data_IF_119827482675
#
_entry.id   IF_119827482675
#
_cell.length_a   1.000
_cell.length_b   1.000
_cell.length_c   1.000
_cell.angle_alpha   90.00
_cell.angle_beta   90.00
_cell.angle_gamma   90.00
#
_symmetry.space_group_name_H-M   'P 1'
#
loop_
_entity.id
_entity.type
_entity.pdbx_description
1 polymer ?
#
# COMPACT_ATOMS: atom_id res chain seq x y z
N UNK A 1 15.71 4.09 33.85
CA UNK A 1 16.27 3.17 32.28
C UNK A 1 15.19 2.21 32.09
N UNK A 2 14.38 1.93 30.79
CA UNK A 2 13.30 0.96 30.48
C UNK A 2 14.52 0.55 29.29
N UNK A 3 15.54 -0.68 29.85
CA UNK A 3 15.93 -1.37 28.73
C UNK A 3 15.35 -1.20 27.59
N UNK A 4 16.27 -0.53 26.26
CA UNK A 4 15.70 -0.61 25.23
C UNK A 4 15.22 -2.16 24.68
N UNK A 5 14.64 -2.94 24.41
CA UNK A 5 14.43 -3.99 23.81
C UNK A 5 14.80 -4.48 22.54
N UNK A 6 15.70 -5.30 22.87
CA UNK A 6 16.95 -5.47 20.98
C UNK A 6 15.52 -5.72 20.21
N UNK A 7 15.83 -5.73 18.69
CA UNK A 7 15.01 -6.40 18.04
C UNK A 7 14.61 -7.63 17.68
N UNK A 8 15.23 -8.38 18.21
CA UNK A 8 15.03 -10.04 18.40
C UNK A 8 13.86 -10.24 19.27
N UNK A 9 13.97 -9.64 20.37
CA UNK A 9 13.15 -9.50 21.81
C UNK A 9 11.46 -8.67 21.11
N UNK A 10 11.68 -7.90 20.33
CA UNK A 10 10.48 -7.30 19.76
C UNK A 10 10.00 -7.94 18.70
N UNK A 11 10.31 -8.82 18.33
CA UNK A 11 9.96 -9.72 16.97
C UNK A 11 10.06 -11.09 17.76
N UNK A 12 10.18 -11.30 18.34
CA UNK A 12 9.35 -12.47 19.49
C UNK A 12 8.02 -12.23 20.20
N UNK A 13 8.13 -11.15 20.60
CA UNK A 13 7.07 -10.52 21.44
C UNK A 13 6.02 -10.24 20.77
N UNK A 14 5.73 -9.40 19.51
CA UNK A 14 4.88 -9.18 18.45
C UNK A 14 5.10 -9.20 17.19
N UNK A 15 5.28 -10.67 16.42
CA UNK A 15 5.95 -11.45 15.24
C UNK A 15 4.57 -10.51 14.24
N UNK A 16 3.57 -10.58 14.57
CA UNK A 16 2.68 -10.40 13.25
C UNK A 16 2.53 -8.57 12.95
N UNK A 17 3.11 -7.83 14.26
CA UNK A 17 3.08 -6.18 13.60
C UNK A 17 4.23 -6.32 12.50
N UNK A 18 5.44 -7.00 12.99
CA UNK A 18 6.97 -7.26 12.36
C UNK A 18 6.30 -7.72 10.70
N UNK A 19 5.68 -8.89 10.90
CA UNK A 19 5.64 -9.01 9.44
C UNK A 19 4.52 -8.31 8.39
N UNK A 20 3.95 -7.61 8.90
CA UNK A 20 2.98 -6.15 8.52
C UNK A 20 4.13 -5.35 8.12
N UNK A 21 4.82 -4.89 9.10
CA UNK A 21 5.95 -3.71 8.53
C UNK A 21 6.77 -4.42 7.29
N UNK A 22 7.48 -5.60 7.38
CA UNK A 22 7.56 -6.26 6.47
C UNK A 22 7.32 -5.85 5.11
N UNK A 23 6.09 -6.45 4.98
CA UNK A 23 4.87 -6.45 4.17
C UNK A 23 4.78 -5.38 3.18
N UNK A 24 4.44 -4.46 4.71
CA UNK A 24 4.22 -3.07 4.00
C UNK A 24 5.08 -2.06 2.99
N UNK A 25 6.20 -2.40 3.83
CA UNK A 25 7.55 -2.36 3.08
C UNK A 25 8.24 -2.89 1.66
N UNK A 26 7.57 -3.80 1.41
CA UNK A 26 8.42 -4.31 0.16
C UNK A 26 7.38 -4.04 -0.75
N UNK A 27 5.67 -3.88 -0.56
CA UNK A 27 4.42 -4.19 -1.06
C UNK A 27 5.04 -2.39 -1.45
N UNK A 28 5.32 -1.54 -0.54
CA UNK A 28 5.53 0.58 -1.18
C UNK A 28 6.61 0.10 -1.82
N UNK A 29 7.78 -0.34 -1.66
CA UNK A 29 8.84 -0.19 -2.81
C UNK A 29 8.45 -0.65 -4.00
N UNK A 30 7.57 -1.75 -4.01
CA UNK A 30 7.12 -2.51 -5.32
C UNK A 30 5.94 -1.55 -6.49
N UNK A 31 5.13 -1.12 -5.24
CA UNK A 31 4.51 0.23 -5.91
C UNK A 31 5.22 1.40 -6.72
N UNK A 32 5.75 1.94 -5.59
CA UNK A 32 6.55 2.82 -5.75
C UNK A 32 7.75 3.13 -7.19
N UNK A 33 8.57 1.84 -7.42
CA UNK A 33 8.78 1.43 -8.46
C UNK A 33 8.50 1.44 -9.60
N UNK A 34 7.21 0.81 -9.80
CA UNK A 34 6.20 0.21 -10.68
C UNK A 34 5.91 2.08 -11.29
N UNK A 35 4.86 2.59 -10.46
CA UNK A 35 4.25 3.93 -10.53
C UNK A 35 5.53 5.19 -10.96
N UNK A 36 6.79 4.95 -10.13
CA UNK A 36 7.70 6.03 -10.79
C UNK A 36 8.46 5.46 -12.20
N UNK A 37 8.29 4.37 -12.45
CA UNK A 37 9.37 3.66 -13.66
C UNK A 37 7.96 4.48 -14.69
N UNK A 38 6.75 4.63 -14.43
CA UNK A 38 5.66 4.76 -15.91
C UNK A 38 5.65 6.52 -15.31
N UNK A 39 5.95 7.23 -14.15
CA UNK A 39 6.28 8.62 -14.84
C UNK A 39 7.97 9.07 -15.80
N UNK A 40 8.72 7.94 -16.09
CA UNK A 40 9.76 8.23 -16.66
C UNK A 40 9.97 7.92 -17.70
N UNK A 41 8.55 6.73 -18.63
CA UNK A 41 8.49 6.43 -19.57
C UNK A 41 7.23 7.40 -20.64
N UNK A 42 8.47 8.02 -21.20
CA UNK A 42 7.58 8.74 -22.37
C UNK A 42 5.92 8.44 -23.34
N UNK A 43 6.60 7.02 -23.91
CA UNK A 43 5.18 6.11 -24.34
C UNK A 43 4.30 6.00 -23.72
N UNK A 44 4.16 5.67 -22.17
CA UNK A 44 2.99 5.69 -21.19
C UNK A 44 2.25 6.80 -21.32
N UNK A 45 2.66 8.01 -21.05
CA UNK A 45 2.47 9.30 -21.42
C UNK A 45 1.51 9.44 -22.47
N UNK A 46 2.13 9.35 -23.42
CA UNK A 46 1.86 8.94 -24.59
C UNK A 46 0.09 8.48 -24.83
N UNK A 47 0.37 7.27 -24.94
CA UNK A 47 -0.65 6.30 -24.57
C UNK A 47 -1.43 6.87 -23.85
N UNK A 48 -1.55 7.18 -22.67
CA UNK A 48 -2.61 7.89 -21.87
C UNK A 48 -3.44 9.27 -22.71
N UNK A 49 -2.60 9.91 -23.12
CA UNK A 49 -3.15 11.03 -23.89
C UNK A 49 -3.93 10.76 -24.87
N UNK A 50 -3.86 9.81 -25.64
CA UNK A 50 -4.67 8.85 -26.55
C UNK A 50 -5.74 8.55 -26.37
N UNK A 51 -6.08 8.40 -25.07
CA UNK A 51 -7.09 7.81 -24.34
C UNK A 51 -7.64 8.58 -23.21
N UNK A 52 -7.78 9.73 -23.19
CA UNK A 52 -8.21 11.04 -22.26
C UNK A 52 -8.50 10.21 -20.93
N UNK A 53 -10.06 9.45 -20.65
CA UNK A 53 -10.30 9.20 -19.97
C UNK A 53 -9.48 8.40 -18.67
N UNK A 54 -9.07 6.90 -19.78
CA UNK A 54 -8.58 6.02 -19.37
C UNK A 54 -7.09 6.88 -18.58
N UNK A 55 -6.41 7.53 -19.73
CA UNK A 55 -5.17 8.23 -19.02
C UNK A 55 -5.22 8.74 -17.65
N UNK A 56 -6.30 10.01 -17.45
CA UNK A 56 -6.31 10.53 -16.76
C UNK A 56 -6.70 9.84 -15.29
N UNK A 57 -7.54 8.81 -15.41
CA UNK A 57 -7.62 8.07 -14.12
C UNK A 57 -6.06 6.91 -14.12
N UNK A 58 -5.31 6.52 -14.81
CA UNK A 58 -4.09 5.75 -14.70
C UNK A 58 -3.14 6.74 -14.19
N UNK A 59 -3.10 8.21 -14.14
CA UNK A 59 -1.83 9.14 -14.47
C UNK A 59 -2.20 9.31 -12.98
N UNK A 60 -3.85 9.94 -12.22
CA UNK A 60 -4.33 10.04 -11.35
C UNK A 60 -3.81 9.19 -9.90
N UNK A 61 -3.64 7.80 -10.47
CA UNK A 61 -3.21 6.82 -9.25
C UNK A 61 -1.64 6.65 -8.87
N UNK A 62 -1.02 6.90 -10.32
CA UNK A 62 0.34 7.54 -10.39
C UNK A 62 1.08 8.10 -9.47
N UNK A 63 0.43 9.22 -9.29
CA UNK A 63 0.72 10.16 -8.57
C UNK A 63 0.61 10.01 -7.14
N UNK A 64 -0.86 9.38 -7.00
CA UNK A 64 -1.58 9.19 -6.20
C UNK A 64 -0.89 8.12 -4.75
N UNK A 65 -0.60 6.88 -5.43
CA UNK A 65 0.62 6.01 -5.06
C UNK A 65 2.24 6.43 -4.93
N UNK A 66 2.27 7.10 -5.78
CA UNK A 66 3.90 7.88 -5.71
C UNK A 66 4.07 8.82 -4.37
N UNK A 67 3.07 9.57 -4.51
CA UNK A 67 3.41 10.67 -2.99
C UNK A 67 2.62 10.63 -2.04
N UNK A 68 1.32 9.82 -2.06
CA UNK A 68 0.64 9.30 -0.66
C UNK A 68 1.02 8.01 -0.39
N UNK A 69 0.92 7.00 -1.00
CA UNK A 69 0.21 5.61 -0.87
C UNK A 69 1.58 4.89 -0.39
N UNK A 70 2.55 5.17 -1.33
CA UNK A 70 3.94 4.49 -0.92
C UNK A 70 5.28 5.45 0.24
N UNK A 71 4.88 6.40 0.57
CA UNK A 71 5.62 6.70 1.58
C UNK A 71 4.72 6.62 2.82
N UNK A 72 3.36 6.29 3.34
CA UNK A 72 2.68 5.66 4.12
C UNK A 72 2.76 4.51 4.27
N UNK A 73 3.24 3.55 3.44
CA UNK A 73 3.84 2.14 3.68
C UNK A 73 5.01 2.05 4.30
N UNK A 74 6.00 2.68 3.72
CA UNK A 74 7.39 2.67 4.25
C UNK A 74 7.44 3.36 4.82
N UNK A 75 7.62 4.57 5.25
CA UNK A 75 7.51 5.77 6.52
C UNK A 75 7.18 4.79 7.68
N UNK A 76 5.68 4.05 7.78
CA UNK A 76 4.48 3.28 8.53
C UNK A 76 5.77 2.15 9.02
N UNK A 77 6.11 1.34 7.90
CA UNK A 77 6.99 0.02 8.13
C UNK A 77 8.21 0.36 9.01
N UNK A 78 9.27 1.37 8.73
CA UNK A 78 10.34 1.61 9.34
C UNK A 78 9.90 2.17 10.59
N UNK A 79 8.68 3.01 10.81
CA UNK A 79 8.71 3.19 12.22
C UNK A 79 8.00 2.02 12.85
N UNK A 80 7.23 0.92 12.82
CA UNK A 80 6.96 -0.55 12.97
C UNK A 80 8.14 -1.07 13.86
N UNK A 81 9.49 -0.93 12.71
CA UNK A 81 10.49 -1.67 13.01
C UNK A 81 11.45 -1.17 13.61
N UNK A 82 11.41 0.34 13.82
CA UNK A 82 12.04 1.28 14.55
C UNK A 82 11.54 0.91 16.09
N UNK A 83 10.55 0.60 16.76
CA UNK A 83 9.64 0.39 17.48
C UNK A 83 8.74 1.71 18.29
N UNK A 84 8.29 2.69 17.27
CA UNK A 84 7.46 3.70 17.54
C UNK A 84 6.25 2.80 16.52
N UNK A 85 5.25 1.94 17.56
CA UNK A 85 4.28 1.08 17.33
C UNK A 85 3.30 2.09 17.32
N UNK A 86 2.95 2.87 18.18
CA UNK A 86 1.66 3.52 17.82
C UNK A 86 1.06 4.20 16.54
N UNK A 87 2.42 5.32 16.04
CA UNK A 87 2.49 6.45 15.03
C UNK A 87 2.59 5.36 13.93
N UNK A 88 3.81 3.95 13.87
CA UNK A 88 4.02 3.32 13.14
C UNK A 88 2.62 2.53 12.30
N UNK A 89 1.36 2.36 13.06
CA UNK A 89 0.44 1.57 13.03
C UNK A 89 -0.11 2.45 12.54
N UNK A 90 -0.85 4.20 12.58
CA UNK A 90 -1.73 5.09 11.94
C UNK A 90 -1.09 5.09 10.35
N UNK A 91 0.28 5.35 10.41
CA UNK A 91 0.63 5.41 8.99
C UNK A 91 0.42 4.66 8.21
N UNK A 92 0.78 3.08 8.80
CA UNK A 92 1.26 1.98 7.76
C UNK A 92 -0.59 1.15 7.86
N UNK A 93 -1.34 2.15 8.64
CA UNK A 93 -3.07 1.35 8.45
C UNK A 93 -3.75 2.57 7.66
N UNK A 94 -3.39 3.54 7.24
CA UNK A 94 -3.61 5.11 6.12
C UNK A 94 -3.20 4.44 4.81
N UNK A 95 -2.33 3.91 5.13
CA UNK A 95 -1.21 3.20 3.63
C UNK A 95 -1.83 2.69 2.95
N UNK A 96 -2.59 1.30 3.90
CA UNK A 96 -3.39 -0.15 3.08
C UNK A 96 -4.37 0.37 2.87
N UNK A 97 -5.30 1.48 3.72
CA UNK A 97 -6.65 2.32 3.38
C UNK A 97 -6.86 2.62 1.98
N UNK A 98 -5.82 3.35 2.05
CA UNK A 98 -5.50 4.40 0.41
C UNK A 98 -5.23 3.05 -0.60
N UNK A 99 -4.46 2.07 -0.35
CA UNK A 99 -3.88 0.84 -1.47
C UNK A 99 -5.65 0.65 -1.76
N UNK A 100 -5.93 0.04 -0.63
CA UNK A 100 -7.40 -0.66 -1.21
C UNK A 100 -8.33 0.09 -1.78
N UNK A 101 -8.50 1.64 -1.39
CA UNK A 101 -9.61 2.40 -2.14
C UNK A 101 -8.73 2.31 -3.96
N UNK A 102 -7.57 2.61 -3.64
CA UNK A 102 -6.97 2.66 -5.44
C UNK A 102 -7.07 1.69 -5.87
N UNK A 103 -7.16 0.95 -5.05
CA UNK A 103 -7.72 -0.91 -6.13
C UNK A 103 -8.83 -0.90 -6.68
N UNK A 104 -9.38 -0.82 -5.28
CA UNK A 104 -11.16 -0.70 -6.18
C UNK A 104 -11.76 0.34 -6.83
N UNK A 105 -11.20 1.42 -6.87
CA UNK A 105 -11.63 2.21 -7.92
C UNK A 105 -10.90 2.02 -9.22
N UNK A 106 -9.67 1.27 -9.12
CA UNK A 106 -9.35 0.83 -10.32
C UNK A 106 -9.45 -0.40 -11.25
N UNK A 107 -10.19 -1.08 -10.45
CA UNK A 107 -11.50 -2.08 -10.68
C UNK A 107 -12.84 -1.35 -11.39
N UNK A 108 -13.61 -1.19 -10.55
CA UNK A 108 -14.98 -0.04 -10.75
C UNK A 108 -14.20 0.70 -12.13
N UNK A 109 -13.24 1.50 -12.38
CA UNK A 109 -12.90 2.63 -13.44
C UNK A 109 -12.93 1.50 -14.46
N UNK A 110 -11.88 0.74 -14.73
CA UNK A 110 -12.15 -0.16 -15.45
C UNK A 110 -13.33 -0.75 -16.27
N UNK A 111 -13.54 -1.59 -15.16
CA UNK A 111 -15.07 -2.35 -15.60
C UNK A 111 -16.31 -1.40 -16.30
N UNK A 112 -16.55 -0.03 -15.72
CA UNK A 112 -17.05 0.89 -16.07
C UNK A 112 -16.77 1.58 -17.74
N UNK A 113 -15.82 1.48 -17.95
CA UNK A 113 -15.00 1.89 -19.23
C UNK A 113 -15.17 0.57 -20.50
N UNK A 114 -16.14 -0.51 -19.98
CA UNK A 114 -16.35 -1.70 -20.76
C UNK A 114 -14.63 -2.16 -20.86
N UNK A 115 -13.89 -2.34 -20.00
CA UNK A 115 -12.71 -2.92 -20.34
C UNK A 115 -12.48 -3.73 -18.98
N UNK A 116 -13.18 -4.57 -19.10
CA UNK A 116 -13.46 -5.53 -17.26
C UNK A 116 -12.13 -6.31 -17.36
N UNK A 117 -11.16 -6.28 -16.37
CA UNK A 117 -10.22 -6.88 -15.78
C UNK A 117 -10.02 -8.16 -15.61
N UNK A 118 -9.55 -9.61 -16.61
CA UNK A 118 -9.20 -10.57 -17.14
C UNK A 118 -7.90 -11.17 -16.66
N UNK A 119 -8.04 -12.55 -15.89
CA UNK A 119 -7.17 -13.33 -16.02
C UNK A 119 -6.52 -13.41 -14.62
N UNK A 120 -4.73 -12.49 -14.74
CA UNK A 120 -3.96 -12.22 -13.72
C UNK A 120 -3.85 -10.83 -13.09
N UNK A 121 -4.41 -9.84 -13.75
CA UNK A 121 -5.09 -8.64 -13.39
C UNK A 121 -6.23 -9.08 -12.11
N UNK A 122 -6.96 -9.72 -12.69
CA UNK A 122 -8.39 -9.44 -11.30
C UNK A 122 -7.86 -10.19 -9.78
N UNK A 123 -7.03 -11.72 -10.39
CA UNK A 123 -6.43 -12.33 -9.31
C UNK A 123 -5.30 -11.29 -8.48
N UNK A 124 -4.57 -10.89 -9.09
CA UNK A 124 -3.76 -9.67 -8.25
C UNK A 124 -4.62 -8.56 -7.48
N UNK A 125 -5.46 -7.72 -8.34
CA UNK A 125 -6.21 -6.97 -7.79
C UNK A 125 -6.82 -7.37 -6.02
N UNK A 126 -7.82 -8.43 -6.47
CA UNK A 126 -8.09 -9.82 -5.14
C UNK A 126 -7.36 -9.91 -4.73
N UNK A 127 -6.13 -10.51 -4.60
CA UNK A 127 -5.07 -10.47 -3.71
C UNK A 127 -4.74 -9.53 -3.08
N UNK A 128 -4.34 -8.15 -3.29
CA UNK A 128 -4.26 -6.94 -2.85
C UNK A 128 -5.22 -6.52 -1.68
N UNK A 129 -6.33 -6.66 -2.06
CA UNK A 129 -7.39 -6.38 -1.69
C UNK A 129 -7.52 -7.36 -0.22
N UNK A 130 -7.24 -8.74 -0.22
CA UNK A 130 -7.49 -9.70 0.87
C UNK A 130 -6.44 -9.34 1.78
N UNK A 131 -5.16 -8.72 1.21
CA UNK A 131 -4.26 -8.60 1.94
C UNK A 131 -4.34 -6.88 2.98
N UNK A 132 -4.46 -6.20 2.03
CA UNK A 132 -4.91 -5.04 2.72
C UNK A 132 -5.83 -5.33 3.72
N UNK A 133 -6.90 -5.82 3.76
CA UNK A 133 -8.00 -6.54 4.49
C UNK A 133 -7.54 -6.43 6.21
N UNK A 134 -6.47 -7.64 5.53
CA UNK A 134 -5.81 -8.45 6.99
C UNK A 134 -5.11 -7.96 7.71
N UNK A 135 -4.18 -6.48 7.12
CA UNK A 135 -3.41 -5.79 7.36
C UNK A 135 -4.07 -4.70 8.02
N UNK A 136 -5.19 -4.25 7.64
CA UNK A 136 -5.78 -3.11 8.38
C UNK A 136 -6.16 -4.14 9.33
N UNK A 137 -7.23 -4.92 9.81
CA UNK A 137 -7.96 -5.45 10.79
C UNK A 137 -6.97 -5.61 12.21
N UNK A 138 -5.57 -6.48 11.47
CA UNK A 138 -4.90 -6.50 12.67
C UNK A 138 -4.31 -5.14 13.50
N UNK A 139 -4.13 -4.05 12.21
CA UNK A 139 -3.60 -2.99 13.03
C UNK A 139 -4.80 -2.02 13.90
N UNK A 140 -5.86 -2.10 13.49
CA UNK A 140 -7.20 -1.42 13.47
C UNK A 140 -6.83 -1.92 15.34
N UNK A 141 -7.23 -4.05 15.34
CA UNK A 141 -7.55 -4.44 16.77
C UNK A 141 -6.03 -3.78 17.55
N UNK A 142 -4.72 -3.67 17.22
CA UNK A 142 -4.16 -3.53 17.98
C UNK A 142 -4.30 -1.85 18.30
N UNK A 143 -4.81 -1.18 17.45
CA UNK A 143 -4.87 0.28 18.11
C UNK A 143 -5.71 0.41 19.15
N UNK A 144 -6.69 -0.51 19.21
CA UNK A 144 -7.90 -0.59 20.49
C UNK A 144 -7.42 -0.85 21.67
N UNK A 145 -6.11 -1.55 21.61
CA UNK A 145 -5.99 -2.56 22.58
C UNK A 145 -4.73 -1.38 23.47
N UNK A 146 -4.44 -0.57 22.88
CA UNK A 146 -3.47 -0.03 23.12
C UNK A 146 -3.93 1.04 24.00
N UNK A 147 -5.20 1.74 24.09
CA UNK A 147 -6.34 2.42 25.30
C UNK A 147 -6.28 1.75 26.46
#
# INVERSE_FOLDING_TARGET
MNEEKSFLERLRSDPITHMIAALSLVIGLIFGGVQIGKLIQPEAAELSIKNLPIGLMDWGFVWADTVLVTPLLIIGALCLLGGSKCFGRILTFSGWTLNLYSTLIFIIGFQALKNPLKGSELLSAIISILLALICMSWLLWTLKESD
#
